data_IF_344688887280
#
_entry.id   IF_344688887280
#
_cell.length_a   1.000
_cell.length_b   1.000
_cell.length_c   1.000
_cell.angle_alpha   90.00
_cell.angle_beta   90.00
_cell.angle_gamma   90.00
#
_symmetry.space_group_name_H-M   'P 1'
#
loop_
_entity.id
_entity.type
_entity.pdbx_description
1 polymer ?
#
# COMPACT_ATOMS: atom_id res chain seq x y z
N UNK A 1 -32.71 27.80 -1.56
CA UNK A 1 -31.65 27.44 -2.81
C UNK A 1 -30.21 26.72 -2.79
N UNK A 2 -29.85 26.63 -1.41
CA UNK A 2 -28.57 25.91 -1.29
C UNK A 2 -29.30 24.30 -0.80
N UNK A 3 -30.48 24.45 0.18
CA UNK A 3 -31.21 23.44 0.45
C UNK A 3 -31.64 22.13 -0.88
N UNK A 4 -32.82 22.96 -1.56
CA UNK A 4 -33.12 22.55 -2.55
C UNK A 4 -31.97 22.01 -4.20
N UNK A 5 -30.54 22.46 -3.96
CA UNK A 5 -29.21 22.07 -4.31
C UNK A 5 -28.67 20.56 -3.85
N UNK A 6 -28.92 20.62 -2.70
CA UNK A 6 -28.49 19.36 -1.86
C UNK A 6 -29.24 18.34 -2.62
N UNK A 7 -30.84 18.86 -1.95
CA UNK A 7 -31.67 17.36 -2.54
C UNK A 7 -32.06 16.92 -3.81
N UNK A 8 -31.93 18.18 -5.02
CA UNK A 8 -31.47 17.54 -5.99
C UNK A 8 -30.03 17.18 -6.42
N UNK A 9 -29.35 17.02 -6.40
CA UNK A 9 -27.82 16.92 -6.24
C UNK A 9 -28.01 15.01 -5.57
N UNK A 10 -28.27 14.68 -4.23
CA UNK A 10 -29.05 13.48 -3.65
C UNK A 10 -29.36 12.82 -4.41
N UNK A 11 -30.85 13.32 -5.18
CA UNK A 11 -31.40 12.59 -6.02
C UNK A 11 -31.26 11.98 -7.41
N UNK A 12 -29.37 12.86 -7.92
CA UNK A 12 -28.82 12.90 -9.18
C UNK A 12 -27.94 11.34 -8.98
N UNK A 13 -27.56 10.81 -10.15
CA UNK A 13 -26.81 9.94 -10.24
C UNK A 13 -25.08 10.73 -9.92
N UNK A 14 -25.01 12.17 -9.49
CA UNK A 14 -23.83 12.50 -8.91
C UNK A 14 -23.38 12.04 -7.67
N UNK A 15 -22.02 11.71 -7.72
CA UNK A 15 -20.88 11.73 -6.60
C UNK A 15 -21.17 13.23 -5.64
N UNK A 16 -21.47 12.83 -4.89
CA UNK A 16 -21.74 14.26 -3.61
C UNK A 16 -20.31 14.36 -3.04
N UNK A 17 -19.67 13.59 -3.03
CA UNK A 17 -18.15 13.25 -2.16
C UNK A 17 -17.39 12.61 -2.49
N UNK A 18 -16.25 12.28 -2.21
CA UNK A 18 -15.03 11.11 -2.83
C UNK A 18 -14.73 10.92 -1.71
N UNK A 19 -14.24 9.53 -1.45
CA UNK A 19 -12.95 9.27 -0.27
C UNK A 19 -11.53 9.07 -0.65
N UNK A 20 -10.85 9.64 0.20
CA UNK A 20 -9.26 9.14 -0.23
C UNK A 20 -8.79 8.44 0.89
N UNK A 21 -7.88 7.66 0.50
CA UNK A 21 -7.37 6.49 1.66
C UNK A 21 -6.15 6.79 1.41
N UNK A 22 -5.21 7.42 2.34
CA UNK A 22 -3.90 7.31 2.89
C UNK A 22 -3.21 6.13 2.98
N UNK A 23 -2.29 5.56 2.87
CA UNK A 23 -1.73 4.52 3.65
C UNK A 23 -0.35 4.21 3.43
N UNK A 24 0.25 4.35 4.47
CA UNK A 24 1.61 4.24 4.48
C UNK A 24 2.62 3.33 4.79
N UNK A 25 3.41 2.32 3.90
CA UNK A 25 3.76 0.75 4.85
C UNK A 25 2.92 0.14 4.67
N UNK A 26 3.48 -1.61 4.49
CA UNK A 26 2.44 -2.33 4.17
C UNK A 26 2.19 -3.52 5.60
N UNK A 27 1.58 -4.48 5.77
CA UNK A 27 1.16 -5.11 7.02
C UNK A 27 2.44 -5.94 7.10
N UNK A 28 3.44 -6.42 6.53
CA UNK A 28 4.66 -6.79 6.80
C UNK A 28 5.57 -5.97 7.63
N UNK A 29 5.47 -4.10 6.83
CA UNK A 29 6.52 -3.20 7.66
C UNK A 29 5.77 -3.26 9.18
N UNK A 30 4.26 -3.03 9.25
CA UNK A 30 4.28 -2.75 10.31
C UNK A 30 3.89 -3.40 11.62
N UNK A 31 3.85 -4.78 11.42
CA UNK A 31 4.15 -6.17 12.42
C UNK A 31 5.69 -5.99 12.91
N UNK A 32 6.83 -5.48 11.94
CA UNK A 32 8.05 -5.43 12.19
C UNK A 32 8.43 -4.19 13.23
N UNK A 33 7.08 -3.13 13.31
CA UNK A 33 7.46 -1.77 13.39
C UNK A 33 6.30 -1.35 14.73
N UNK A 34 6.00 -2.50 15.10
CA UNK A 34 4.68 -1.71 15.72
C UNK A 34 4.71 -0.67 16.80
N UNK A 35 5.92 -0.41 17.04
CA UNK A 35 5.96 0.86 18.04
C UNK A 35 5.90 2.41 17.40
N UNK A 36 6.34 2.13 15.98
CA UNK A 36 6.19 3.49 15.24
C UNK A 36 4.61 3.68 14.60
N UNK A 37 3.97 2.95 15.04
CA UNK A 37 2.58 3.07 14.85
C UNK A 37 1.81 4.21 14.80
N UNK A 38 1.92 4.55 16.38
CA UNK A 38 1.67 6.40 16.83
C UNK A 38 2.11 7.56 16.49
N UNK A 39 3.30 7.07 15.49
CA UNK A 39 4.40 8.07 14.93
C UNK A 39 3.40 8.64 13.58
N UNK A 40 2.50 8.18 13.28
CA UNK A 40 1.68 8.45 11.90
C UNK A 40 0.49 9.42 12.27
N UNK A 41 0.17 9.58 13.47
CA UNK A 41 -0.78 10.78 13.68
C UNK A 41 -0.04 11.94 13.14
N UNK A 42 1.18 12.12 13.26
CA UNK A 42 1.69 13.87 13.10
C UNK A 42 1.70 13.34 11.23
N UNK A 43 1.83 12.43 10.86
CA UNK A 43 2.40 12.03 9.33
C UNK A 43 1.09 12.35 8.58
N UNK A 44 -0.38 11.65 9.44
CA UNK A 44 -1.86 12.03 8.73
C UNK A 44 -2.02 13.14 8.53
N UNK A 45 -1.63 14.30 9.96
CA UNK A 45 -1.64 15.38 10.14
C UNK A 45 -1.34 16.45 8.93
N UNK A 46 0.11 16.40 8.69
CA UNK A 46 0.87 16.49 7.41
C UNK A 46 0.44 16.41 6.20
N UNK A 47 0.30 15.21 5.84
CA UNK A 47 -1.09 14.46 4.87
C UNK A 47 -2.18 15.57 4.54
N UNK A 48 -2.95 15.64 5.71
CA UNK A 48 -4.29 16.38 5.30
C UNK A 48 -3.36 17.74 5.20
N UNK A 49 -2.59 18.32 5.32
CA UNK A 49 -3.02 19.99 5.29
C UNK A 49 -1.94 20.16 4.25
N UNK A 50 -1.08 19.25 3.73
CA UNK A 50 -0.50 19.15 2.30
C UNK A 50 -2.13 18.62 1.01
N UNK A 51 -3.17 17.78 1.47
CA UNK A 51 -4.30 17.58 0.85
C UNK A 51 -4.87 19.54 0.33
N UNK A 52 -5.09 19.90 1.81
CA UNK A 52 -5.88 20.96 1.85
C UNK A 52 -5.52 22.30 1.10
N UNK A 53 -3.69 22.55 1.21
CA UNK A 53 -2.89 23.30 0.54
C UNK A 53 -3.04 22.84 -1.03
N UNK A 54 -2.72 21.80 -1.27
CA UNK A 54 -2.46 21.51 -3.34
C UNK A 54 -3.98 21.42 -3.92
N UNK A 55 -5.14 20.80 -2.88
CA UNK A 55 -6.25 20.28 -3.45
C UNK A 55 -7.54 21.31 -3.32
N UNK A 56 -7.30 22.53 -2.84
CA UNK A 56 -8.45 23.71 -2.14
C UNK A 56 -9.76 23.20 -2.84
N UNK A 57 -9.97 22.87 -3.84
CA UNK A 57 -11.25 22.38 -4.62
C UNK A 57 -11.65 21.02 -3.68
N UNK A 58 -11.19 20.13 -3.59
CA UNK A 58 -11.67 18.81 -2.42
C UNK A 58 -11.79 19.69 -1.19
N UNK A 59 -13.01 19.94 -0.80
CA UNK A 59 -13.56 20.39 0.99
C UNK A 59 -13.50 19.51 1.82
N UNK A 60 -12.87 19.25 2.56
CA UNK A 60 -12.84 18.17 3.49
C UNK A 60 -13.56 18.24 4.28
N UNK A 61 -14.28 17.07 4.59
CA UNK A 61 -15.51 16.86 5.40
C UNK A 61 -15.39 16.29 6.89
N UNK A 62 -14.40 15.24 6.74
CA UNK A 62 -14.17 14.23 7.83
C UNK A 62 -12.69 13.35 7.49
N UNK A 63 -11.98 13.58 8.50
CA UNK A 63 -11.14 12.52 8.45
C UNK A 63 -10.37 11.39 9.62
N UNK A 64 -10.44 10.82 9.40
CA UNK A 64 -10.58 9.38 10.61
C UNK A 64 -9.42 8.46 10.26
N UNK A 65 -8.52 8.29 11.25
CA UNK A 65 -7.47 7.35 11.67
C UNK A 65 -7.41 5.82 12.03
N UNK A 66 -7.21 4.78 11.26
CA UNK A 66 -7.36 3.66 11.59
C UNK A 66 -6.49 3.24 11.96
N UNK A 67 -6.70 2.73 13.30
CA UNK A 67 -5.16 1.79 14.12
C UNK A 67 -5.41 0.35 14.11
N UNK A 68 -6.66 -0.10 13.83
CA UNK A 68 -7.31 -1.39 14.46
C UNK A 68 -6.79 -2.20 13.23
N UNK A 69 -6.57 -1.76 12.31
CA UNK A 69 -6.21 -2.85 11.43
C UNK A 69 -4.75 -3.48 11.19
N UNK A 70 -4.36 -4.12 10.17
CA UNK A 70 -3.06 -4.64 10.00
C UNK A 70 -1.79 -3.39 9.88
N UNK A 71 -2.66 -2.35 8.86
CA UNK A 71 -1.91 -1.03 8.70
C UNK A 71 -2.47 0.02 8.98
N UNK A 72 -1.65 1.44 9.66
CA UNK A 72 -2.27 2.53 9.83
C UNK A 72 -2.89 2.55 8.87
N UNK A 73 -4.04 3.41 8.53
CA UNK A 73 -4.26 4.24 7.36
C UNK A 73 -5.26 5.40 7.93
N UNK A 74 -5.55 6.86 6.74
CA UNK A 74 -6.42 7.87 6.96
C UNK A 74 -7.45 7.69 6.09
N UNK A 75 -8.82 7.51 6.40
CA UNK A 75 -9.64 7.74 5.42
C UNK A 75 -10.24 9.30 5.29
N UNK A 76 -10.72 10.10 4.11
CA UNK A 76 -10.34 11.16 4.11
C UNK A 76 -11.59 11.21 3.17
N UNK A 77 -12.79 12.07 3.75
CA UNK A 77 -14.15 12.70 2.64
C UNK A 77 -13.98 13.82 2.44
N UNK A 78 -14.48 14.25 1.40
CA UNK A 78 -14.00 15.42 0.90
C UNK A 78 -15.32 15.57 -0.05
N UNK A 79 -15.79 17.14 -0.25
CA UNK A 79 -16.90 17.15 -0.99
C UNK A 79 -15.97 18.10 -2.34
N UNK A 80 -15.95 17.43 -3.61
CA UNK A 80 -15.07 18.16 -4.92
C UNK A 80 -16.46 19.04 -5.38
N UNK A 81 -15.32 20.59 -4.61
CA UNK A 81 -16.59 22.00 -5.61
C UNK A 81 -15.52 22.18 -6.94
N UNK A 82 -16.19 22.09 -7.65
CA UNK A 82 -16.09 23.25 -9.10
C UNK A 82 -16.57 24.43 -9.22
N UNK A 83 -15.70 25.44 -9.43
CA UNK A 83 -16.65 27.08 -10.19
C UNK A 83 -16.16 26.90 -11.04
N UNK A 84 -17.19 27.73 -11.84
CA UNK A 84 -17.42 28.48 -13.70
C UNK A 84 -18.57 27.72 -14.03
N UNK A 85 -19.75 27.49 -13.46
CA UNK A 85 -21.13 26.98 -13.72
C UNK A 85 -21.77 28.13 -14.58
N UNK A 86 -22.18 27.89 -15.97
CA UNK A 86 -22.96 29.02 -16.27
C UNK A 86 -24.52 28.81 -16.26
N UNK A 87 -24.87 27.50 -15.67
CA UNK A 87 -26.42 26.97 -15.13
C UNK A 87 -26.54 26.91 -13.59
N UNK A 88 -27.23 27.61 -12.77
CA UNK A 88 -27.17 27.01 -11.75
C UNK A 88 -26.87 27.64 -10.84
N UNK A 89 -26.14 27.23 -9.14
CA UNK A 89 -25.16 27.89 -8.90
C UNK A 89 -23.57 27.91 -9.08
N UNK A 90 -23.09 29.05 -9.20
CA UNK A 90 -21.75 29.22 -9.62
C UNK A 90 -21.01 28.55 -9.18
N UNK A 91 -20.94 27.62 -7.86
CA UNK A 91 -20.20 26.85 -7.44
C UNK A 91 -20.58 25.27 -7.31
N UNK A 92 -20.52 24.39 -7.86
CA UNK A 92 -21.40 23.06 -7.94
C UNK A 92 -20.23 21.61 -7.84
N UNK A 93 -20.97 20.51 -6.54
CA UNK A 93 -20.34 19.46 -6.72
C UNK A 93 -20.17 18.86 -7.91
N UNK A 94 -18.75 18.38 -8.09
CA UNK A 94 -17.97 17.87 -9.60
C UNK A 94 -17.08 17.21 -9.69
N UNK A 95 -16.94 15.64 -9.04
CA UNK A 95 -15.75 14.73 -8.90
C UNK A 95 -15.21 14.70 -10.23
N UNK A 96 -16.09 15.23 -11.31
CA UNK A 96 -15.57 14.65 -13.15
C UNK A 96 -14.52 16.23 -13.10
N UNK A 97 -14.93 17.25 -12.94
CA UNK A 97 -13.86 18.53 -13.21
C UNK A 97 -12.92 18.60 -11.97
N UNK A 98 -13.14 18.19 -10.57
CA UNK A 98 -12.35 17.97 -9.57
C UNK A 98 -11.46 16.91 -9.56
N UNK A 99 -11.80 15.54 -9.84
CA UNK A 99 -10.67 14.59 -9.57
C UNK A 99 -10.41 13.97 -10.89
N UNK A 100 -9.66 14.79 -11.64
CA UNK A 100 -9.27 14.93 -13.39
C UNK A 100 -7.96 13.57 -13.06
N UNK A 101 -7.66 12.99 -14.08
CA UNK A 101 -6.26 12.22 -14.34
C UNK A 101 -4.97 12.97 -13.50
N UNK A 102 -4.96 13.99 -14.45
CA UNK A 102 -3.88 15.10 -13.63
C UNK A 102 -4.02 14.93 -12.59
N UNK A 103 -5.24 15.49 -12.04
CA UNK A 103 -4.98 15.66 -10.18
C UNK A 103 -4.43 14.80 -9.68
N UNK A 104 -5.04 13.36 -9.99
CA UNK A 104 -4.39 11.78 -9.59
C UNK A 104 -2.72 11.91 -9.91
N UNK A 105 -2.30 11.94 -10.72
CA UNK A 105 -1.41 11.67 -11.59
C UNK A 105 -0.17 13.19 -10.17
N UNK A 106 -0.60 14.37 -10.95
CA UNK A 106 0.32 15.19 -10.41
C UNK A 106 0.26 16.22 -8.93
N UNK A 107 -1.18 15.91 -8.12
CA UNK A 107 -1.19 16.20 -7.30
C UNK A 107 -1.28 15.08 -6.25
N UNK A 108 -2.14 14.36 -6.23
CA UNK A 108 -1.93 13.03 -5.42
C UNK A 108 -0.64 12.50 -5.12
N UNK A 109 -0.28 12.01 -6.39
CA UNK A 109 1.05 10.97 -6.87
C UNK A 109 2.14 11.87 -7.16
N UNK A 110 1.75 12.74 -7.68
CA UNK A 110 3.42 14.21 -7.45
C UNK A 110 3.93 14.58 -6.49
N UNK A 111 2.67 15.74 -6.04
CA UNK A 111 2.85 16.64 -5.14
C UNK A 111 3.37 16.09 -3.70
N UNK A 112 1.86 15.44 -3.66
CA UNK A 112 1.80 15.29 -2.43
C UNK A 112 2.90 13.63 -1.73
N UNK A 113 2.77 13.14 -2.81
CA UNK A 113 3.82 12.09 -2.29
C UNK A 113 5.49 12.02 -2.61
N UNK A 114 5.68 13.40 -3.50
CA UNK A 114 7.42 13.75 -3.05
C UNK A 114 7.07 14.50 -1.69
N UNK A 115 6.38 14.92 -1.30
CA UNK A 115 6.58 15.79 0.37
C UNK A 115 6.73 14.48 0.59
N UNK A 116 5.68 13.70 0.83
CA UNK A 116 5.99 12.12 1.95
C UNK A 116 7.30 11.68 2.02
N UNK A 117 7.35 11.28 0.64
CA UNK A 117 8.73 10.64 0.27
C UNK A 117 9.88 11.88 1.20
N UNK A 118 9.98 12.74 1.39
CA UNK A 118 11.28 13.85 1.91
C UNK A 118 11.14 13.57 2.87
N UNK A 119 9.94 13.60 3.58
CA UNK A 119 9.70 13.67 5.45
C UNK A 119 9.48 12.09 6.04
N UNK A 120 9.11 11.49 5.20
CA UNK A 120 8.96 9.99 6.08
C UNK A 120 10.09 9.31 6.56
N UNK A 121 11.61 9.45 6.15
CA UNK A 121 12.45 9.24 7.21
C UNK A 121 12.84 9.88 8.48
N UNK A 122 12.25 11.42 8.58
CA UNK A 122 12.02 11.78 9.63
C UNK A 122 10.73 11.04 10.70
N UNK A 123 9.52 10.12 10.28
CA UNK A 123 8.61 10.20 10.98
C UNK A 123 8.80 8.56 11.55
N UNK A 124 9.60 7.93 10.09
CA UNK A 124 9.64 6.56 10.33
C UNK A 124 11.16 6.30 11.12
N UNK A 125 12.27 6.89 10.49
CA UNK A 125 14.21 6.39 10.05
C UNK A 125 13.65 5.00 8.83
N UNK A 126 12.53 5.43 8.16
CA UNK A 126 12.76 4.24 6.65
C UNK A 126 12.36 5.26 5.78
N UNK A 127 12.70 4.67 4.50
CA UNK A 127 12.71 5.23 3.36
C UNK A 127 11.50 4.15 2.81
N UNK A 128 10.77 5.25 1.82
CA UNK A 128 9.70 4.40 0.73
C UNK A 128 10.13 3.49 -0.23
N UNK A 129 9.63 2.69 -0.24
CA UNK A 129 9.76 2.00 -1.45
C UNK A 129 9.57 2.80 -2.55
N UNK A 130 10.37 2.39 -3.60
CA UNK A 130 10.25 3.61 -5.23
C UNK A 130 8.49 3.28 -5.59
N UNK A 131 8.12 3.78 -6.40
CA UNK A 131 6.95 4.13 -6.91
C UNK A 131 6.84 2.37 -7.96
N UNK A 132 5.82 2.03 -7.55
CA UNK A 132 5.58 0.51 -8.74
C UNK A 132 5.32 1.52 -10.01
N UNK A 133 5.81 1.48 -11.43
CA UNK A 133 5.34 1.60 -12.50
C UNK A 133 4.03 0.52 -13.20
N UNK A 134 3.20 1.64 -13.90
CA UNK A 134 1.59 1.27 -14.03
C UNK A 134 0.67 1.47 -13.25
N UNK A 135 -0.54 0.86 -13.77
CA UNK A 135 -1.52 1.33 -12.92
C UNK A 135 -2.32 -0.56 -12.46
N UNK A 136 -2.27 -0.21 -11.19
CA UNK A 136 -3.12 -1.20 -10.61
C UNK A 136 -4.22 -1.42 -10.76
N UNK A 137 -4.55 -3.09 -11.47
CA UNK A 137 -5.95 -3.72 -11.90
C UNK A 137 -6.97 -3.16 -9.94
N UNK A 138 -7.91 -2.39 -10.28
CA UNK A 138 -8.98 -2.67 -8.93
C UNK A 138 -9.44 -3.84 -9.30
N UNK A 139 -8.92 -4.37 -8.16
CA UNK A 139 -9.50 -5.92 -7.95
C UNK A 139 -10.76 -6.00 -6.89
N UNK A 140 -11.91 -6.72 -6.78
CA UNK A 140 -12.68 -6.58 -5.88
C UNK A 140 -12.19 -7.44 -4.86
N UNK A 141 -12.74 -7.65 -3.74
CA UNK A 141 -12.04 -8.67 -2.29
C UNK A 141 -11.88 -9.65 -2.17
N UNK A 142 -12.79 -10.03 -3.14
CA UNK A 142 -12.64 -11.61 -3.95
C UNK A 142 -11.17 -12.23 -4.73
N UNK A 143 -11.18 -11.24 -5.59
CA UNK A 143 -10.18 -11.33 -6.69
C UNK A 143 -8.87 -11.01 -5.94
N UNK A 144 -8.84 -10.00 -4.45
CA UNK A 144 -7.41 -9.94 -4.32
C UNK A 144 -7.04 -10.61 -3.18
N UNK A 145 -8.46 -11.48 -2.82
CA UNK A 145 -7.58 -12.78 -1.30
C UNK A 145 -7.25 -14.08 -2.14
N UNK A 146 -7.93 -14.40 -3.30
CA UNK A 146 -7.05 -14.79 -4.27
C UNK A 146 -5.80 -14.93 -4.82
N UNK A 147 -5.66 -13.66 -5.26
CA UNK A 147 -4.47 -13.65 -5.64
C UNK A 147 -3.41 -13.35 -4.91
N UNK A 148 -3.76 -12.76 -3.84
CA UNK A 148 -2.79 -12.84 -2.19
C UNK A 148 -2.78 -14.52 -1.41
N UNK A 149 -3.14 -15.16 -1.63
CA UNK A 149 -3.61 -17.01 -1.59
C UNK A 149 -2.32 -17.23 -2.63
N UNK A 150 -2.89 -17.21 -4.09
CA UNK A 150 -1.69 -17.39 -4.60
C UNK A 150 0.13 -16.81 -4.59
N UNK A 151 -0.37 -15.63 -4.33
CA UNK A 151 1.34 -15.32 -4.21
C UNK A 151 1.70 -16.45 -2.75
N UNK A 152 1.29 -16.64 -1.20
CA UNK A 152 1.59 -17.15 -0.89
C UNK A 152 1.83 -18.84 -1.06
N UNK A 153 1.16 -19.59 -1.96
CA UNK A 153 1.31 -20.98 -2.41
C UNK A 153 2.87 -20.74 -3.54
N UNK A 154 2.58 -19.89 -4.20
CA UNK A 154 4.10 -19.86 -5.10
C UNK A 154 5.25 -19.44 -4.65
N UNK A 155 5.09 -18.76 -3.40
CA UNK A 155 6.43 -18.55 -2.46
C UNK A 155 6.64 -19.85 -2.00
N UNK A 156 5.45 -20.71 -1.09
CA UNK A 156 6.00 -22.03 -0.19
C UNK A 156 6.02 -22.59 -1.26
N UNK A 157 5.94 -23.08 -2.94
CA UNK A 157 6.46 -23.86 -3.80
C UNK A 157 8.15 -23.69 -4.25
N UNK A 158 8.55 -22.53 -3.89
CA UNK A 158 9.71 -22.23 -4.25
C UNK A 158 10.90 -22.24 -3.18
N UNK A 159 10.60 -22.26 -1.47
CA UNK A 159 10.65 -22.23 -0.23
C UNK A 159 10.90 -23.93 -0.22
N UNK A 160 9.79 -24.90 -0.52
CA UNK A 160 10.04 -26.20 -1.03
C UNK A 160 11.33 -26.77 -2.14
N UNK A 161 10.82 -25.97 -3.22
CA UNK A 161 12.47 -25.99 -3.83
C UNK A 161 13.36 -25.93 -3.49
N UNK A 162 13.95 -24.87 -2.57
CA UNK A 162 15.15 -24.77 -2.14
C UNK A 162 15.62 -25.67 -1.05
N UNK A 163 14.44 -25.81 -0.18
CA UNK A 163 14.74 -26.83 1.00
C UNK A 163 15.46 -28.50 0.49
N UNK A 164 14.39 -28.81 -1.33
CA UNK A 164 14.43 -30.02 -1.50
C UNK A 164 16.28 -30.02 -1.90
N UNK A 165 16.73 -28.68 -2.60
CA UNK A 165 17.84 -28.83 -2.98
C UNK A 165 19.26 -28.85 -2.07
N UNK A 166 18.84 -28.28 -0.88
CA UNK A 166 19.48 -28.13 0.46
C UNK A 166 19.65 -29.95 0.74
N UNK A 167 18.51 -30.46 0.75
CA UNK A 167 18.84 -32.27 0.97
C UNK A 167 19.50 -32.67 0.60
N UNK A 168 19.46 -32.36 -1.25
CA UNK A 168 20.27 -33.17 -1.80
C UNK A 168 21.73 -32.96 -1.83
N UNK A 169 21.81 -31.93 -1.72
CA UNK A 169 23.32 -31.21 -1.56
C UNK A 169 24.04 -32.56 -0.31
N UNK A 170 23.33 -32.12 0.77
CA UNK A 170 23.68 -32.73 2.28
C UNK A 170 23.77 -34.25 1.81
N UNK A 171 22.96 -35.03 1.55
CA UNK A 171 22.51 -36.81 0.74
C UNK A 171 24.11 -36.81 0.28
N UNK A 172 24.47 -35.94 -0.37
CA UNK A 172 25.70 -36.15 -1.79
C UNK A 172 26.71 -35.81 -1.09
N UNK A 173 26.94 -35.25 0.02
CA UNK A 173 27.81 -35.14 0.75
C UNK A 173 27.80 -36.32 2.08
N UNK A 174 27.07 -36.54 2.72
CA UNK A 174 27.21 -37.60 3.12
C UNK A 174 27.18 -38.78 2.55
N UNK A 175 26.76 -39.47 1.59
CA UNK A 175 27.74 -40.56 0.96
C UNK A 175 28.96 -40.06 0.87
N UNK A 176 29.41 -39.40 0.16
CA UNK A 176 31.12 -39.23 0.03
C UNK A 176 31.82 -39.59 1.57
N UNK A 177 31.37 -38.74 2.54
CA UNK A 177 32.10 -39.06 3.77
C UNK A 177 31.45 -40.70 3.83
N UNK A 178 30.74 -41.48 3.87
CA UNK A 178 30.57 -42.67 4.03
C UNK A 178 31.42 -43.09 3.73
N UNK A 179 31.33 -43.13 2.07
CA UNK A 179 32.58 -44.05 0.96
C UNK A 179 33.97 -43.70 1.65
N UNK A 180 34.14 -42.34 2.11
CA UNK A 180 35.88 -42.26 2.30
C UNK A 180 36.05 -43.07 3.69
N UNK A 181 35.11 -43.20 4.92
CA UNK A 181 35.15 -43.88 5.80
C UNK A 181 35.34 -45.28 5.41
N UNK A 182 34.72 -45.85 4.72
CA UNK A 182 34.81 -47.03 4.43
C UNK A 182 36.03 -47.44 3.77
N UNK A 183 36.64 -46.70 2.82
CA UNK A 183 37.60 -46.69 2.59
C UNK A 183 38.88 -46.59 3.17
N UNK A 184 39.11 -45.90 4.31
CA UNK A 184 40.13 -45.71 5.32
C UNK A 184 39.28 -46.89 6.49
N UNK A 185 38.37 -47.52 6.31
CA UNK A 185 38.20 -49.10 7.36
C UNK A 185 39.03 -49.92 6.72
N UNK A 186 38.59 -50.57 5.11
CA UNK A 186 39.55 -51.24 4.66
C UNK A 186 40.80 -51.37 4.55
N UNK A 187 41.56 -49.76 4.15
CA UNK A 187 43.06 -49.51 4.68
C UNK A 187 43.36 -49.60 5.55
N UNK A 188 42.48 -49.90 6.95
CA UNK A 188 43.36 -50.49 8.44
C UNK A 188 43.20 -51.43 8.71
N UNK A 189 42.35 -52.49 8.20
CA UNK A 189 42.21 -53.49 8.05
C UNK A 189 43.18 -54.70 7.05
N UNK A 190 43.80 -53.82 6.08
CA UNK A 190 45.25 -54.31 5.54
C UNK A 190 46.25 -54.16 6.28
N UNK A 191 46.50 -52.97 7.18
CA UNK A 191 47.64 -52.63 7.71
C UNK A 191 48.18 -53.74 9.05
N UNK A 192 47.20 -54.62 9.60
CA UNK A 192 47.19 -55.38 10.58
C UNK A 192 47.65 -56.65 10.24
#
# INVERSE_FOLDING_TARGET
KIHDYFEKTAKSNKDMAVELIFQIGDKEFWEKNPDKRRRMDVAFKEILELLQKFAPNLVVANAVIHYDEASPHMHVVAVPVAEGFKKGMTKQVSKRKVCTKEFLEEVLQGKIRECVDNRIFVWLGEFLKSKKTGRNKDLSIVEYKVKKENEKYEKAVKDVEVMNNEILKKTAEKQRADKKLEETYQELKEAD
#
